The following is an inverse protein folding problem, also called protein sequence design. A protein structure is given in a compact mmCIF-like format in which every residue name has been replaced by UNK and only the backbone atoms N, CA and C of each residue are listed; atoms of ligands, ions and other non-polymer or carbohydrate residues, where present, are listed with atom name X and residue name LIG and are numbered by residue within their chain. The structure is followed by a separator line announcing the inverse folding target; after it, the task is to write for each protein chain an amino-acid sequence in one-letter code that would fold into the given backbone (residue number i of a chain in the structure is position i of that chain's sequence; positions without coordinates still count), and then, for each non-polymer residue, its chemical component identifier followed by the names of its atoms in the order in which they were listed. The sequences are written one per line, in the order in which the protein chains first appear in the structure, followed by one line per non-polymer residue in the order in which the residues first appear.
data_IF_734318295600
#
_entry.id   IF_734318295600
#
_cell.length_a   1.000
_cell.length_b   1.000
_cell.length_c   1.000
_cell.angle_alpha   90.00
_cell.angle_beta   90.00
_cell.angle_gamma   90.00
#
_symmetry.space_group_name_H-M   'P 1'
#
loop_
_entity.id
_entity.type
_entity.pdbx_description
1 polymer ?
2 polymer ?
3 non-polymer ?
4 water ?
#
# COMPACT_ATOMS: atom_id res chain seq x y z
N UNK A 19 17.25 -1.88 26.52
CA UNK A 19 16.26 -0.85 26.09
C UNK A 19 15.13 -1.51 25.32
N UNK A 20 13.91 -1.01 25.50
CA UNK A 20 12.74 -1.56 24.82
C UNK A 20 12.52 -0.93 23.45
N UNK A 21 12.24 -1.76 22.43
CA UNK A 21 12.00 -1.26 21.08
C UNK A 21 10.55 -0.79 21.01
N UNK A 22 10.27 0.31 21.68
CA UNK A 22 8.92 0.87 21.75
C UNK A 22 8.26 1.03 20.38
N UNK A 23 8.94 1.70 19.46
CA UNK A 23 8.39 1.92 18.12
C UNK A 23 8.00 0.61 17.43
N UNK A 24 8.93 -0.33 17.36
CA UNK A 24 8.65 -1.61 16.73
C UNK A 24 7.59 -2.42 17.46
N UNK A 25 7.55 -2.29 18.79
CA UNK A 25 6.53 -2.99 19.58
C UNK A 25 5.18 -2.55 19.07
N UNK A 26 5.02 -1.24 18.87
CA UNK A 26 3.75 -0.70 18.41
C UNK A 26 3.40 -1.20 17.01
N UNK A 27 4.35 -1.12 16.08
CA UNK A 27 4.07 -1.54 14.71
C UNK A 27 3.64 -3.01 14.64
N UNK A 28 4.25 -3.86 15.44
CA UNK A 28 3.88 -5.27 15.44
C UNK A 28 2.48 -5.43 16.03
N UNK A 29 2.23 -4.69 17.10
CA UNK A 29 0.94 -4.77 17.79
C UNK A 29 -0.26 -4.33 16.95
N UNK A 30 -0.07 -3.31 16.11
CA UNK A 30 -1.18 -2.81 15.30
C UNK A 30 -1.35 -3.42 13.92
N UNK A 31 -0.40 -4.27 13.51
CA UNK A 31 -0.45 -4.91 12.20
C UNK A 31 -1.77 -5.67 11.99
N UNK A 32 -2.50 -5.34 10.91
CA UNK A 32 -3.77 -6.01 10.64
C UNK A 32 -3.63 -7.51 10.42
N UNK A 33 -4.69 -8.23 10.76
CA UNK A 33 -4.71 -9.67 10.58
C UNK A 33 -5.14 -10.01 9.17
N UNK A 34 -5.54 -11.25 8.97
CA UNK A 34 -5.96 -11.75 7.67
C UNK A 34 -7.30 -11.16 7.20
N UNK A 35 -7.34 -10.77 5.93
CA UNK A 35 -8.56 -10.22 5.33
C UNK A 35 -8.93 -11.06 4.12
N UNK A 36 -10.16 -11.57 4.10
CA UNK A 36 -10.62 -12.38 2.98
C UNK A 36 -11.40 -11.55 1.98
N UNK A 37 -11.38 -11.97 0.72
CA UNK A 37 -12.07 -11.26 -0.36
C UNK A 37 -13.51 -11.65 -0.57
N UNK A 38 -13.86 -12.88 -0.19
CA UNK A 38 -15.23 -13.36 -0.37
C UNK A 38 -15.45 -13.91 -1.77
N UNK A 39 -14.36 -14.17 -2.49
CA UNK A 39 -14.42 -14.69 -3.86
C UNK A 39 -14.92 -16.13 -3.95
N UNK A 40 -15.69 -16.43 -5.00
CA UNK A 40 -16.19 -17.77 -5.20
C UNK A 40 -15.21 -18.52 -6.11
N UNK A 41 -14.35 -19.32 -5.48
CA UNK A 41 -13.35 -20.08 -6.22
C UNK A 41 -13.89 -21.32 -6.90
N UNK A 42 -15.18 -21.58 -6.71
CA UNK A 42 -15.82 -22.74 -7.33
C UNK A 42 -16.29 -22.45 -8.76
N UNK A 43 -16.39 -21.16 -9.08
CA UNK A 43 -16.83 -20.74 -10.41
C UNK A 43 -15.61 -20.61 -11.32
N UNK A 44 -15.78 -20.86 -12.62
CA UNK A 44 -14.63 -20.73 -13.52
C UNK A 44 -14.23 -19.26 -13.49
N UNK A 45 -12.93 -18.97 -13.65
CA UNK A 45 -12.47 -17.60 -13.62
C UNK A 45 -13.04 -16.73 -14.74
N UNK A 46 -13.33 -15.48 -14.39
CA UNK A 46 -13.86 -14.52 -15.36
C UNK A 46 -13.33 -13.15 -14.94
N UNK A 47 -13.14 -12.28 -15.93
CA UNK A 47 -12.64 -10.94 -15.67
C UNK A 47 -13.53 -10.19 -14.68
N UNK A 48 -14.83 -10.20 -14.93
CA UNK A 48 -15.77 -9.50 -14.07
C UNK A 48 -15.74 -9.97 -12.62
N UNK A 49 -15.73 -11.28 -12.42
CA UNK A 49 -15.73 -11.81 -11.05
C UNK A 49 -14.42 -11.53 -10.33
N UNK A 50 -13.30 -11.70 -11.02
CA UNK A 50 -12.00 -11.45 -10.41
C UNK A 50 -11.83 -9.99 -10.00
N UNK A 51 -12.19 -9.07 -10.89
CA UNK A 51 -12.04 -7.65 -10.55
C UNK A 51 -13.07 -7.22 -9.51
N UNK A 52 -14.27 -7.76 -9.57
CA UNK A 52 -15.26 -7.39 -8.56
C UNK A 52 -14.77 -7.83 -7.18
N UNK A 53 -14.12 -9.00 -7.12
CA UNK A 53 -13.60 -9.49 -5.85
C UNK A 53 -12.41 -8.67 -5.40
N UNK A 54 -11.56 -8.25 -6.33
CA UNK A 54 -10.42 -7.41 -5.95
C UNK A 54 -10.95 -6.09 -5.39
N UNK A 55 -12.01 -5.54 -5.99
CA UNK A 55 -12.59 -4.29 -5.51
C UNK A 55 -13.17 -4.45 -4.10
N UNK A 56 -13.86 -5.56 -3.85
CA UNK A 56 -14.42 -5.82 -2.55
C UNK A 56 -13.28 -5.98 -1.53
N UNK A 57 -12.22 -6.65 -1.95
CA UNK A 57 -11.07 -6.85 -1.08
C UNK A 57 -10.46 -5.49 -0.77
N UNK A 58 -10.42 -4.62 -1.77
CA UNK A 58 -9.87 -3.28 -1.57
C UNK A 58 -10.63 -2.54 -0.48
N UNK A 59 -11.95 -2.60 -0.54
CA UNK A 59 -12.77 -1.93 0.47
C UNK A 59 -12.58 -2.55 1.85
N UNK A 60 -12.52 -3.88 1.91
CA UNK A 60 -12.33 -4.55 3.20
C UNK A 60 -10.99 -4.20 3.80
N UNK A 61 -9.95 -4.17 2.98
CA UNK A 61 -8.63 -3.82 3.48
C UNK A 61 -8.56 -2.35 3.88
N UNK A 62 -9.31 -1.49 3.19
CA UNK A 62 -9.28 -0.07 3.52
C UNK A 62 -9.78 0.17 4.94
N UNK A 63 -10.76 -0.62 5.37
CA UNK A 63 -11.29 -0.51 6.73
C UNK A 63 -10.14 -0.77 7.70
N UNK A 64 -9.36 -1.81 7.43
CA UNK A 64 -8.24 -2.13 8.30
C UNK A 64 -7.10 -1.12 8.20
N UNK A 65 -6.87 -0.60 7.00
CA UNK A 65 -5.80 0.39 6.83
C UNK A 65 -6.11 1.64 7.63
N UNK A 66 -7.39 2.02 7.68
CA UNK A 66 -7.77 3.21 8.45
C UNK A 66 -7.54 2.98 9.95
N UNK A 67 -7.97 1.82 10.45
CA UNK A 67 -7.78 1.51 11.87
C UNK A 67 -6.30 1.45 12.21
N UNK A 68 -5.53 0.87 11.30
CA UNK A 68 -4.08 0.74 11.47
C UNK A 68 -3.41 2.12 11.49
N UNK A 69 -3.69 2.92 10.47
CA UNK A 69 -3.09 4.25 10.36
C UNK A 69 -3.37 5.12 11.57
N UNK A 70 -4.62 5.14 12.01
CA UNK A 70 -4.98 5.97 13.15
C UNK A 70 -4.28 5.56 14.44
N UNK A 71 -3.72 4.35 14.47
CA UNK A 71 -3.02 3.84 15.66
C UNK A 71 -1.49 3.96 15.56
N UNK A 72 -1.01 4.53 14.46
CA UNK A 72 0.42 4.68 14.27
C UNK A 72 1.01 5.76 15.17
N UNK A 73 2.25 5.54 15.66
CA UNK A 73 2.88 6.54 16.52
C UNK A 73 2.88 7.91 15.83
N UNK A 74 2.44 8.94 16.56
CA UNK A 74 2.42 10.30 16.03
C UNK A 74 1.39 10.67 14.99
N UNK A 75 0.59 9.72 14.51
CA UNK A 75 -0.40 10.01 13.48
C UNK A 75 -1.35 11.14 13.88
N UNK A 76 -1.69 11.20 15.17
CA UNK A 76 -2.58 12.24 15.68
C UNK A 76 -1.96 13.63 15.67
N UNK A 77 -0.65 13.71 15.44
CA UNK A 77 0.01 15.01 15.38
C UNK A 77 -0.47 15.75 14.13
N UNK A 78 -0.89 15.00 13.12
CA UNK A 78 -1.35 15.59 11.87
C UNK A 78 -2.73 16.21 11.96
N UNK A 79 -2.97 17.24 11.16
CA UNK A 79 -4.27 17.88 11.12
C UNK A 79 -5.20 16.77 10.64
N UNK A 80 -6.43 16.72 11.15
CA UNK A 80 -7.37 15.68 10.75
C UNK A 80 -7.61 15.59 9.24
N UNK A 81 -7.65 16.73 8.56
CA UNK A 81 -7.87 16.72 7.12
C UNK A 81 -6.70 16.03 6.43
N UNK A 82 -5.51 16.18 6.99
CA UNK A 82 -4.32 15.55 6.41
C UNK A 82 -4.28 14.07 6.74
N UNK A 83 -4.83 13.70 7.90
CA UNK A 83 -4.88 12.30 8.30
C UNK A 83 -5.68 11.56 7.25
N UNK A 84 -6.83 12.12 6.89
CA UNK A 84 -7.68 11.48 5.90
C UNK A 84 -7.06 11.49 4.51
N UNK A 85 -6.42 12.60 4.15
CA UNK A 85 -5.81 12.73 2.84
C UNK A 85 -4.70 11.72 2.57
N UNK A 86 -3.75 11.59 3.49
CA UNK A 86 -2.65 10.66 3.25
C UNK A 86 -3.13 9.22 3.08
N UNK A 87 -4.17 8.84 3.81
CA UNK A 87 -4.68 7.49 3.66
C UNK A 87 -5.32 7.35 2.27
N UNK A 88 -6.10 8.35 1.86
CA UNK A 88 -6.74 8.30 0.55
C UNK A 88 -5.77 8.33 -0.62
N UNK A 89 -4.58 8.88 -0.42
CA UNK A 89 -3.60 8.92 -1.52
C UNK A 89 -2.68 7.72 -1.53
N UNK A 90 -2.36 7.19 -0.35
CA UNK A 90 -1.41 6.08 -0.26
C UNK A 90 -1.93 4.66 -0.13
N UNK A 91 -3.23 4.47 -0.06
CA UNK A 91 -3.75 3.11 0.12
C UNK A 91 -3.29 2.10 -0.93
N UNK A 92 -3.20 2.51 -2.20
CA UNK A 92 -2.79 1.58 -3.24
C UNK A 92 -1.38 1.05 -2.99
N UNK A 93 -0.44 1.96 -2.75
CA UNK A 93 0.93 1.55 -2.49
C UNK A 93 1.04 0.70 -1.23
N UNK A 94 0.34 1.10 -0.18
CA UNK A 94 0.35 0.36 1.09
C UNK A 94 -0.13 -1.07 0.89
N UNK A 95 -1.25 -1.21 0.18
CA UNK A 95 -1.83 -2.51 -0.04
C UNK A 95 -1.01 -3.40 -0.96
N UNK A 96 -0.39 -2.80 -1.98
CA UNK A 96 0.44 -3.56 -2.90
C UNK A 96 1.68 -4.06 -2.16
N UNK A 97 2.28 -3.20 -1.35
CA UNK A 97 3.47 -3.57 -0.59
C UNK A 97 3.16 -4.74 0.35
N UNK A 98 2.05 -4.63 1.07
CA UNK A 98 1.65 -5.69 2.01
C UNK A 98 1.35 -6.99 1.26
N UNK A 99 0.71 -6.87 0.09
CA UNK A 99 0.38 -8.06 -0.69
C UNK A 99 1.66 -8.74 -1.16
N UNK A 100 2.65 -7.94 -1.55
CA UNK A 100 3.92 -8.51 -1.99
C UNK A 100 4.58 -9.28 -0.86
N UNK A 101 4.49 -8.75 0.36
CA UNK A 101 5.06 -9.42 1.52
C UNK A 101 4.32 -10.73 1.79
N UNK A 102 2.99 -10.69 1.70
CA UNK A 102 2.19 -11.91 1.91
C UNK A 102 2.56 -12.97 0.88
N UNK A 103 2.76 -12.55 -0.36
CA UNK A 103 3.10 -13.46 -1.44
C UNK A 103 4.44 -14.12 -1.16
N UNK A 104 5.39 -13.35 -0.66
CA UNK A 104 6.71 -13.89 -0.37
C UNK A 104 6.69 -14.85 0.80
N UNK A 105 6.07 -14.44 1.91
CA UNK A 105 6.02 -15.28 3.10
C UNK A 105 5.13 -16.52 3.00
N UNK A 106 4.02 -16.43 2.27
CA UNK A 106 3.11 -17.56 2.19
C UNK A 106 3.36 -18.52 1.03
N UNK A 107 3.74 -18.02 -0.13
CA UNK A 107 3.96 -18.89 -1.28
C UNK A 107 5.27 -18.67 -2.03
N UNK A 108 6.24 -18.06 -1.38
CA UNK A 108 7.55 -17.81 -1.97
C UNK A 108 7.47 -17.15 -3.35
N UNK A 109 6.54 -16.20 -3.49
CA UNK A 109 6.35 -15.45 -4.72
C UNK A 109 5.88 -16.28 -5.92
N UNK A 110 5.41 -17.50 -5.68
CA UNK A 110 4.96 -18.35 -6.77
C UNK A 110 3.63 -17.85 -7.33
N UNK A 111 2.88 -17.12 -6.51
CA UNK A 111 1.60 -16.55 -6.92
C UNK A 111 1.41 -15.26 -6.14
N UNK A 112 0.43 -14.45 -6.55
CA UNK A 112 0.13 -13.20 -5.87
C UNK A 112 -0.96 -13.51 -4.84
N UNK A 113 -0.58 -13.41 -3.58
CA UNK A 113 -1.47 -13.71 -2.47
C UNK A 113 -2.27 -12.48 -2.04
N UNK A 114 -3.29 -12.12 -2.82
CA UNK A 114 -4.12 -10.97 -2.49
C UNK A 114 -4.85 -11.25 -1.19
N UNK A 115 -5.37 -12.48 -1.07
CA UNK A 115 -6.07 -12.93 0.12
C UNK A 115 -6.03 -14.45 0.12
N UNK A 116 -6.31 -15.09 1.27
CA UNK A 116 -6.28 -16.55 1.32
C UNK A 116 -7.22 -17.16 0.27
N UNK A 117 -8.32 -16.46 0.00
CA UNK A 117 -9.31 -16.92 -0.95
C UNK A 117 -9.24 -16.20 -2.31
N UNK A 118 -8.11 -15.55 -2.57
CA UNK A 118 -7.93 -14.86 -3.83
C UNK A 118 -6.44 -14.83 -4.14
N UNK A 119 -5.95 -15.97 -4.64
CA UNK A 119 -4.56 -16.14 -4.99
C UNK A 119 -4.46 -16.20 -6.51
N UNK A 120 -3.59 -15.38 -7.09
CA UNK A 120 -3.43 -15.32 -8.54
C UNK A 120 -2.24 -16.09 -9.12
N UNK A 121 -2.54 -17.08 -9.96
CA UNK A 121 -1.49 -17.79 -10.67
C UNK A 121 -1.38 -16.98 -11.97
N UNK A 122 -0.49 -17.34 -12.87
CA UNK A 122 -0.34 -16.59 -14.12
C UNK A 122 -1.61 -16.55 -14.97
N UNK A 123 -2.39 -17.62 -14.93
CA UNK A 123 -3.63 -17.66 -15.70
C UNK A 123 -4.55 -16.53 -15.24
N UNK A 124 -4.70 -16.37 -13.92
CA UNK A 124 -5.55 -15.31 -13.39
C UNK A 124 -4.96 -13.93 -13.64
N UNK A 125 -3.63 -13.84 -13.65
CA UNK A 125 -2.98 -12.56 -13.93
C UNK A 125 -3.39 -12.12 -15.33
N UNK A 126 -3.41 -13.08 -16.26
CA UNK A 126 -3.80 -12.80 -17.63
C UNK A 126 -5.28 -12.47 -17.75
N UNK A 127 -6.10 -13.28 -17.09
CA UNK A 127 -7.55 -13.09 -17.11
C UNK A 127 -7.98 -11.74 -16.53
N UNK A 128 -7.18 -11.23 -15.60
CA UNK A 128 -7.47 -9.95 -14.94
C UNK A 128 -7.25 -8.74 -15.84
N UNK A 129 -6.59 -8.96 -16.98
CA UNK A 129 -6.28 -7.91 -17.93
C UNK A 129 -5.26 -6.89 -17.42
N UNK A 130 -4.56 -7.25 -16.35
CA UNK A 130 -3.51 -6.38 -15.83
C UNK A 130 -2.30 -7.26 -15.53
N UNK A 131 -1.97 -8.10 -16.51
CA UNK A 131 -0.85 -9.03 -16.43
C UNK A 131 0.48 -8.32 -16.20
N UNK A 132 0.74 -7.26 -16.95
CA UNK A 132 1.99 -6.51 -16.80
C UNK A 132 2.16 -6.02 -15.37
N UNK A 133 1.09 -5.44 -14.82
CA UNK A 133 1.15 -4.93 -13.45
C UNK A 133 1.35 -6.09 -12.47
N UNK A 134 0.70 -7.21 -12.73
CA UNK A 134 0.83 -8.36 -11.84
C UNK A 134 2.26 -8.90 -11.83
N UNK A 135 2.91 -8.95 -12.99
CA UNK A 135 4.27 -9.46 -13.04
C UNK A 135 5.21 -8.52 -12.30
N UNK A 136 4.94 -7.23 -12.35
CA UNK A 136 5.76 -6.26 -11.64
C UNK A 136 5.55 -6.44 -10.13
N UNK A 137 4.34 -6.80 -9.72
CA UNK A 137 4.07 -7.03 -8.31
C UNK A 137 4.73 -8.33 -7.86
N UNK A 138 4.82 -9.30 -8.76
CA UNK A 138 5.45 -10.57 -8.44
C UNK A 138 6.95 -10.33 -8.24
N UNK A 139 7.50 -9.43 -9.05
CA UNK A 139 8.90 -9.08 -8.96
C UNK A 139 9.14 -8.40 -7.62
N UNK A 140 8.23 -7.52 -7.23
CA UNK A 140 8.34 -6.84 -5.94
C UNK A 140 8.36 -7.89 -4.84
N UNK A 141 7.47 -8.86 -4.92
CA UNK A 141 7.41 -9.93 -3.93
C UNK A 141 8.75 -10.67 -3.85
N UNK A 142 9.32 -10.97 -5.01
CA UNK A 142 10.61 -11.68 -5.07
C UNK A 142 11.73 -10.89 -4.40
N UNK A 143 11.68 -9.57 -4.52
CA UNK A 143 12.71 -8.74 -3.92
C UNK A 143 12.74 -8.82 -2.40
N UNK A 144 11.60 -9.11 -1.78
CA UNK A 144 11.59 -9.27 -0.32
C UNK A 144 12.52 -10.41 0.05
N UNK A 145 12.60 -11.41 -0.82
CA UNK A 145 13.47 -12.55 -0.57
C UNK A 145 14.90 -12.27 -0.99
N UNK A 146 15.09 -11.71 -2.17
CA UNK A 146 16.43 -11.42 -2.66
C UNK A 146 17.17 -10.45 -1.75
N UNK A 147 16.46 -9.45 -1.23
CA UNK A 147 17.06 -8.46 -0.34
C UNK A 147 17.05 -8.90 1.12
N UNK A 148 16.47 -10.07 1.38
CA UNK A 148 16.40 -10.60 2.75
C UNK A 148 15.78 -9.57 3.70
N UNK A 149 14.65 -9.01 3.28
CA UNK A 149 13.95 -8.02 4.09
C UNK A 149 13.45 -8.71 5.36
N UNK A 150 13.74 -8.12 6.51
CA UNK A 150 13.32 -8.69 7.79
C UNK A 150 11.89 -8.25 8.07
N UNK A 151 11.19 -8.97 8.95
CA UNK A 151 9.81 -8.58 9.27
C UNK A 151 9.75 -7.18 9.85
N UNK A 152 10.79 -6.78 10.58
CA UNK A 152 10.82 -5.47 11.19
C UNK A 152 11.06 -4.37 10.15
N UNK A 153 11.89 -4.66 9.15
CA UNK A 153 12.14 -3.68 8.09
C UNK A 153 10.84 -3.51 7.31
N UNK A 154 10.14 -4.62 7.06
CA UNK A 154 8.87 -4.58 6.34
C UNK A 154 7.88 -3.66 7.06
N UNK A 155 7.73 -3.85 8.37
CA UNK A 155 6.78 -3.04 9.13
C UNK A 155 7.12 -1.55 9.05
N UNK A 156 8.39 -1.21 9.25
CA UNK A 156 8.79 0.20 9.22
C UNK A 156 8.62 0.79 7.81
N UNK A 157 9.00 0.03 6.79
CA UNK A 157 8.86 0.51 5.43
C UNK A 157 7.40 0.73 5.06
N UNK A 158 6.53 -0.17 5.49
CA UNK A 158 5.12 -0.03 5.17
C UNK A 158 4.56 1.23 5.82
N UNK A 159 4.96 1.51 7.04
CA UNK A 159 4.49 2.72 7.72
C UNK A 159 4.99 3.94 6.93
N UNK A 160 6.24 3.91 6.48
CA UNK A 160 6.77 5.04 5.71
C UNK A 160 6.00 5.29 4.43
N UNK A 161 5.44 4.24 3.83
CA UNK A 161 4.66 4.38 2.61
C UNK A 161 3.43 5.25 2.80
N UNK A 162 2.90 5.28 4.02
CA UNK A 162 1.72 6.11 4.28
C UNK A 162 2.08 7.59 4.17
N UNK A 163 3.35 7.91 4.37
CA UNK A 163 3.82 9.30 4.32
C UNK A 163 4.72 9.57 3.12
N UNK A 164 4.40 8.94 1.99
CA UNK A 164 5.22 9.09 0.79
C UNK A 164 4.52 9.70 -0.43
N UNK A 165 3.34 10.28 -0.24
CA UNK A 165 2.62 10.91 -1.34
C UNK A 165 1.87 12.12 -0.82
N UNK A 166 2.14 13.29 -1.40
CA UNK A 166 1.51 14.52 -0.95
C UNK A 166 1.11 15.47 -2.09
N UNK A 167 0.21 16.42 -1.78
CA UNK A 167 -0.25 17.40 -2.78
C UNK A 167 0.74 18.52 -3.05
N UNK A 168 0.81 18.94 -4.30
CA UNK A 168 1.70 20.01 -4.72
C UNK A 168 1.32 21.32 -4.01
N UNK A 169 0.02 21.51 -3.79
CA UNK A 169 -0.47 22.71 -3.12
C UNK A 169 -0.25 22.69 -1.61
N UNK A 170 0.27 21.58 -1.10
CA UNK A 170 0.55 21.47 0.31
C UNK A 170 -0.60 20.95 1.18
N UNK A 171 -0.24 20.30 2.27
CA UNK A 171 -1.21 19.78 3.21
C UNK A 171 -1.68 20.93 4.12
N UNK A 172 -2.70 20.68 4.93
CA UNK A 172 -3.21 21.71 5.84
C UNK A 172 -2.07 22.19 6.71
N UNK A 173 -1.35 21.25 7.33
CA UNK A 173 -0.21 21.59 8.16
C UNK A 173 0.96 20.74 7.67
N UNK A 174 1.58 21.21 6.60
CA UNK A 174 2.71 20.53 5.99
C UNK A 174 3.87 20.31 6.96
N UNK A 175 4.08 21.26 7.85
CA UNK A 175 5.17 21.14 8.82
C UNK A 175 5.03 19.93 9.73
N UNK A 176 3.83 19.68 10.23
CA UNK A 176 3.62 18.52 11.10
C UNK A 176 3.86 17.23 10.34
N UNK A 177 3.47 17.21 9.06
CA UNK A 177 3.68 16.02 8.24
C UNK A 177 5.16 15.77 8.00
N UNK A 178 5.90 16.84 7.66
CA UNK A 178 7.33 16.71 7.40
C UNK A 178 8.07 16.17 8.63
N UNK A 179 7.65 16.64 9.81
CA UNK A 179 8.25 16.22 11.08
C UNK A 179 7.99 14.73 11.30
N UNK A 180 6.76 14.30 11.06
CA UNK A 180 6.40 12.90 11.26
C UNK A 180 7.16 12.00 10.29
N UNK A 181 7.21 12.38 9.02
CA UNK A 181 7.92 11.59 8.02
C UNK A 181 9.39 11.47 8.41
N UNK A 182 9.98 12.57 8.86
CA UNK A 182 11.37 12.56 9.27
C UNK A 182 11.59 11.56 10.41
N UNK A 183 10.67 11.55 11.37
CA UNK A 183 10.79 10.63 12.50
C UNK A 183 10.72 9.17 12.08
N UNK A 184 9.90 8.88 11.07
CA UNK A 184 9.79 7.50 10.60
C UNK A 184 11.04 7.09 9.85
N UNK A 185 11.69 8.04 9.18
CA UNK A 185 12.92 7.74 8.47
C UNK A 185 13.99 7.48 9.53
N UNK A 186 13.95 8.24 10.62
CA UNK A 186 14.91 8.06 11.71
C UNK A 186 14.75 6.65 12.30
N UNK A 187 13.51 6.20 12.45
CA UNK A 187 13.27 4.86 13.00
C UNK A 187 13.82 3.80 12.05
N UNK A 188 13.68 4.04 10.75
CA UNK A 188 14.22 3.09 9.78
C UNK A 188 15.74 3.05 9.92
N UNK A 189 16.34 4.21 10.19
CA UNK A 189 17.80 4.24 10.37
C UNK A 189 18.18 3.40 11.59
N UNK A 190 17.41 3.54 12.67
CA UNK A 190 17.69 2.80 13.89
C UNK A 190 17.58 1.30 13.69
N UNK A 191 16.60 0.86 12.89
CA UNK A 191 16.43 -0.56 12.64
C UNK A 191 17.59 -1.10 11.83
N UNK A 192 18.09 -0.29 10.90
CA UNK A 192 19.21 -0.68 10.05
C UNK A 192 20.50 -0.78 10.87
N UNK A 193 20.68 0.12 11.82
CA UNK A 193 21.88 0.16 12.64
C UNK A 193 21.93 -0.88 13.76
N UNK A 194 20.78 -1.42 14.13
CA UNK A 194 20.68 -2.41 15.19
C UNK A 194 21.87 -3.36 15.29
N UNK A 195 22.06 -4.18 14.26
CA UNK A 195 23.17 -5.14 14.24
C UNK A 195 24.31 -4.72 13.31
N UNK A 196 24.30 -3.47 12.88
CA UNK A 196 25.34 -2.95 12.00
C UNK A 196 26.15 -1.89 12.72
N UNK A 197 27.43 -2.15 12.93
CA UNK A 197 28.31 -1.21 13.62
C UNK A 197 29.05 -0.31 12.62
N UNK A 198 29.17 -0.80 11.39
CA UNK A 198 29.85 -0.05 10.34
C UNK A 198 28.89 0.89 9.61
N UNK A 199 29.29 2.15 9.43
CA UNK A 199 28.46 3.14 8.74
C UNK A 199 28.23 2.80 7.27
N UNK A 200 29.22 2.15 6.66
CA UNK A 200 29.12 1.77 5.25
C UNK A 200 28.05 0.69 5.06
N UNK A 201 27.97 -0.25 6.00
CA UNK A 201 26.99 -1.32 5.91
C UNK A 201 25.58 -0.75 6.03
N UNK A 202 25.42 0.25 6.89
CA UNK A 202 24.12 0.89 7.09
C UNK A 202 23.74 1.67 5.84
N UNK A 203 24.71 2.36 5.24
CA UNK A 203 24.48 3.14 4.04
C UNK A 203 24.02 2.24 2.90
N UNK A 204 24.70 1.11 2.73
CA UNK A 204 24.33 0.18 1.67
C UNK A 204 22.90 -0.33 1.86
N UNK A 205 22.54 -0.63 3.11
CA UNK A 205 21.19 -1.13 3.39
C UNK A 205 20.14 -0.04 3.12
N UNK A 206 20.43 1.19 3.53
CA UNK A 206 19.49 2.29 3.33
C UNK A 206 19.25 2.49 1.83
N UNK A 207 20.31 2.36 1.04
CA UNK A 207 20.19 2.51 -0.41
C UNK A 207 19.24 1.45 -0.95
N UNK A 208 19.45 0.20 -0.54
CA UNK A 208 18.61 -0.91 -0.98
C UNK A 208 17.15 -0.72 -0.62
N UNK A 209 16.88 -0.36 0.63
CA UNK A 209 15.50 -0.19 1.08
C UNK A 209 14.79 0.99 0.43
N UNK A 210 15.48 2.10 0.23
CA UNK A 210 14.84 3.25 -0.40
C UNK A 210 14.59 2.96 -1.88
N UNK A 211 15.45 2.15 -2.50
CA UNK A 211 15.24 1.80 -3.90
C UNK A 211 13.98 0.94 -3.96
N UNK A 212 13.83 0.03 -3.01
CA UNK A 212 12.65 -0.85 -2.99
C UNK A 212 11.39 -0.01 -2.77
N UNK A 213 11.44 0.92 -1.82
CA UNK A 213 10.29 1.77 -1.55
C UNK A 213 9.90 2.57 -2.79
N UNK A 214 10.89 3.12 -3.49
CA UNK A 214 10.61 3.89 -4.70
C UNK A 214 9.90 3.02 -5.74
N UNK A 215 10.32 1.76 -5.86
CA UNK A 215 9.76 0.86 -6.85
C UNK A 215 8.26 0.59 -6.69
N UNK A 216 7.72 0.86 -5.51
CA UNK A 216 6.30 0.65 -5.28
C UNK A 216 5.47 1.70 -6.02
N UNK A 217 5.98 2.92 -6.08
CA UNK A 217 5.26 4.03 -6.71
C UNK A 217 4.87 3.85 -8.19
N UNK A 218 5.81 3.42 -9.05
CA UNK A 218 5.40 3.25 -10.46
C UNK A 218 4.31 2.19 -10.59
N UNK A 219 4.38 1.16 -9.76
CA UNK A 219 3.38 0.09 -9.79
C UNK A 219 2.04 0.66 -9.37
N UNK A 220 2.05 1.39 -8.25
CA UNK A 220 0.82 2.00 -7.76
C UNK A 220 0.20 2.92 -8.82
N UNK A 221 1.02 3.68 -9.53
CA UNK A 221 0.48 4.57 -10.56
C UNK A 221 -0.19 3.79 -11.69
N UNK A 222 0.42 2.69 -12.11
CA UNK A 222 -0.17 1.87 -13.16
C UNK A 222 -1.51 1.31 -12.72
N UNK A 223 -1.60 0.91 -11.45
CA UNK A 223 -2.84 0.38 -10.91
C UNK A 223 -3.87 1.50 -10.77
N UNK A 224 -3.41 2.70 -10.41
CA UNK A 224 -4.31 3.84 -10.30
C UNK A 224 -4.94 4.10 -11.66
N UNK A 225 -4.11 4.05 -12.71
CA UNK A 225 -4.60 4.28 -14.06
C UNK A 225 -5.58 3.19 -14.49
N UNK A 226 -5.25 1.94 -14.17
CA UNK A 226 -6.10 0.83 -14.53
C UNK A 226 -7.45 0.87 -13.82
N UNK A 227 -7.43 1.11 -12.51
CA UNK A 227 -8.70 1.12 -11.78
C UNK A 227 -9.56 2.32 -12.18
N UNK A 228 -8.91 3.44 -12.49
CA UNK A 228 -9.64 4.63 -12.93
C UNK A 228 -10.36 4.30 -14.23
N UNK A 229 -9.63 3.74 -15.20
CA UNK A 229 -10.25 3.39 -16.47
C UNK A 229 -11.36 2.37 -16.29
N UNK A 230 -11.16 1.42 -15.37
CA UNK A 230 -12.15 0.39 -15.13
C UNK A 230 -13.43 0.97 -14.53
N UNK A 231 -13.29 1.91 -13.61
CA UNK A 231 -14.46 2.53 -13.01
C UNK A 231 -15.29 3.25 -14.07
N UNK A 232 -14.60 3.99 -14.94
CA UNK A 232 -15.28 4.74 -15.99
C UNK A 232 -16.10 3.84 -16.92
N UNK A 233 -15.62 2.62 -17.16
CA UNK A 233 -16.34 1.71 -18.05
C UNK A 233 -16.92 0.50 -17.31
N UNK A 234 -17.01 0.60 -15.99
CA UNK A 234 -17.51 -0.52 -15.17
C UNK A 234 -18.86 -1.10 -15.58
N UNK A 235 -19.79 -0.25 -15.97
CA UNK A 235 -21.11 -0.72 -16.37
C UNK A 235 -21.08 -1.51 -17.67
N UNK A 236 -20.04 -1.30 -18.49
CA UNK A 236 -19.91 -1.98 -19.77
C UNK A 236 -19.25 -3.36 -19.63
N UNK A 237 -18.51 -3.58 -18.55
CA UNK A 237 -17.83 -4.85 -18.35
C UNK A 237 -18.33 -5.63 -17.13
N UNK A 238 -19.45 -5.19 -16.57
CA UNK A 238 -20.05 -5.86 -15.41
C UNK A 238 -19.13 -5.98 -14.19
N UNK A 239 -18.35 -4.94 -13.93
CA UNK A 239 -17.48 -4.96 -12.77
C UNK A 239 -18.12 -4.10 -11.69
N UNK A 240 -18.25 -4.68 -10.50
CA UNK A 240 -18.86 -3.98 -9.38
C UNK A 240 -17.84 -3.27 -8.51
N UNK A 241 -18.12 -2.01 -8.20
CA UNK A 241 -17.26 -1.21 -7.34
C UNK A 241 -18.05 -0.81 -6.09
N UNK A 242 -17.52 -1.12 -4.89
CA UNK A 242 -18.26 -0.72 -3.70
C UNK A 242 -18.36 0.80 -3.73
N UNK A 243 -19.45 1.35 -3.20
CA UNK A 243 -19.66 2.80 -3.22
C UNK A 243 -18.46 3.62 -2.72
N UNK A 244 -17.83 3.18 -1.64
CA UNK A 244 -16.70 3.93 -1.11
C UNK A 244 -15.49 3.91 -2.05
N UNK A 245 -15.25 2.78 -2.71
CA UNK A 245 -14.14 2.69 -3.63
C UNK A 245 -14.40 3.59 -4.84
N UNK A 246 -15.65 3.61 -5.31
CA UNK A 246 -16.02 4.44 -6.45
C UNK A 246 -15.77 5.91 -6.10
N UNK A 247 -16.05 6.27 -4.86
CA UNK A 247 -15.86 7.63 -4.40
C UNK A 247 -14.38 8.02 -4.40
N UNK A 248 -13.55 7.20 -3.77
CA UNK A 248 -12.12 7.48 -3.70
C UNK A 248 -11.45 7.48 -5.08
N UNK A 249 -11.85 6.55 -5.94
CA UNK A 249 -11.25 6.46 -7.26
C UNK A 249 -11.69 7.58 -8.21
N UNK A 250 -12.85 8.18 -7.95
CA UNK A 250 -13.33 9.26 -8.79
C UNK A 250 -13.01 10.64 -8.24
N UNK A 251 -12.75 10.73 -6.93
CA UNK A 251 -12.45 12.01 -6.29
C UNK A 251 -10.99 12.23 -5.92
N UNK A 252 -10.33 11.19 -5.42
CA UNK A 252 -8.93 11.32 -5.00
C UNK A 252 -7.91 10.84 -6.01
N UNK A 253 -8.12 9.65 -6.55
CA UNK A 253 -7.19 9.09 -7.52
C UNK A 253 -6.90 10.00 -8.72
N UNK A 254 -7.91 10.72 -9.25
CA UNK A 254 -7.61 11.59 -10.39
C UNK A 254 -6.64 12.72 -10.04
N UNK A 255 -6.58 13.10 -8.77
CA UNK A 255 -5.67 14.17 -8.34
C UNK A 255 -4.24 13.66 -8.53
N UNK A 256 -4.06 12.36 -8.31
CA UNK A 256 -2.74 11.77 -8.48
C UNK A 256 -2.42 11.64 -9.96
N UNK A 257 -3.38 11.12 -10.72
CA UNK A 257 -3.17 10.94 -12.15
C UNK A 257 -2.97 12.24 -12.93
N UNK A 258 -3.54 13.33 -12.44
CA UNK A 258 -3.40 14.62 -13.11
C UNK A 258 -2.19 15.42 -12.61
N UNK A 259 -1.41 14.81 -11.73
CA UNK A 259 -0.21 15.47 -11.24
C UNK A 259 -0.35 16.48 -10.11
N UNK A 260 -1.52 16.56 -9.52
CA UNK A 260 -1.74 17.49 -8.41
C UNK A 260 -1.24 16.92 -7.08
N UNK A 261 -1.15 15.60 -7.02
CA UNK A 261 -0.66 14.88 -5.85
C UNK A 261 0.44 13.97 -6.38
N UNK A 262 1.63 14.03 -5.78
CA UNK A 262 2.75 13.24 -6.28
C UNK A 262 3.51 12.47 -5.21
N UNK A 263 4.11 11.34 -5.60
CA UNK A 263 4.86 10.53 -4.64
C UNK A 263 6.18 11.24 -4.31
N UNK A 264 6.72 10.94 -3.14
CA UNK A 264 8.01 11.50 -2.74
C UNK A 264 9.00 10.40 -3.01
N UNK A 265 9.84 10.58 -4.04
CA UNK A 265 10.83 9.59 -4.39
C UNK A 265 12.12 9.90 -3.65
N UNK A 266 12.84 8.85 -3.27
CA UNK A 266 14.11 9.07 -2.62
C UNK A 266 15.15 9.34 -3.69
N UNK A 267 15.04 8.60 -4.79
CA UNK A 267 15.96 8.70 -5.91
C UNK A 267 15.26 9.31 -7.11
N UNK A 268 16.04 9.77 -8.08
CA UNK A 268 15.46 10.42 -9.23
C UNK A 268 15.44 9.48 -10.41
N UNK B 1 -13.56 11.70 1.35
CA UNK B 1 -14.90 12.26 1.03
C UNK B 1 -15.94 11.72 2.01
N UNK B 2 -17.20 12.05 1.77
CA UNK B 2 -18.29 11.62 2.63
C UNK B 2 -18.24 10.18 3.14
N UNK B 3 -18.24 9.20 2.22
CA UNK B 3 -18.20 7.80 2.64
C UNK B 3 -16.92 7.46 3.40
N UNK B 4 -15.78 7.90 2.88
CA UNK B 4 -14.52 7.62 3.56
C UNK B 4 -14.47 8.38 4.89
N UNK B 5 -14.93 9.63 4.88
CA UNK B 5 -14.93 10.45 6.08
C UNK B 5 -15.73 9.79 7.20
N UNK B 6 -16.86 9.20 6.84
CA UNK B 6 -17.71 8.53 7.81
C UNK B 6 -16.99 7.33 8.39
N UNK B 7 -16.27 6.61 7.53
CA UNK B 7 -15.51 5.43 7.95
C UNK B 7 -14.43 5.92 8.91
N UNK B 8 -13.67 6.93 8.48
CA UNK B 8 -12.59 7.49 9.28
C UNK B 8 -13.09 7.96 10.65
N UNK B 9 -14.28 8.55 10.68
CA UNK B 9 -14.85 9.04 11.93
C UNK B 9 -15.31 7.90 12.85
N UNK B 10 -15.42 6.70 12.28
CA UNK B 10 -15.84 5.55 13.07
C UNK B 10 -17.25 5.11 12.74
#
# INVERSE_FOLDING_TARGET
GSPGISGGGGGSHIEGYECQPIFLNVLEAIEPGVVCAGHDNNQPDSFAALLSSLNELGERQLVHVVKWAKALPGFRNLHVDDQMAVIQYSWMGLMVFAMGWRSFTNVNSRMLYFAPDLVFNEYRMHKSRMYSQCVRMRHLSQEFGWLQITPQEFLCMKALLLFSIIPVDGLKNQKFFDELRMNYIKELDRIIACKRKNPTSCSRRFYQLTKLLDSVQPIARELHQFTFDLLIKSHMVSVDFPEMMAEIISVQVPKILSGKVKPIYFHTQ
SSRFESLFAGEKESR
#
